data_IF_438815064876
#
_entry.id   IF_438815064876
#
_cell.length_a   1.000
_cell.length_b   1.000
_cell.length_c   1.000
_cell.angle_alpha   90.00
_cell.angle_beta   90.00
_cell.angle_gamma   90.00
#
_symmetry.space_group_name_H-M   'P 1'
#
loop_
_entity.id
_entity.type
_entity.pdbx_description
1 polymer ?
#
# COMPACT_ATOMS: atom_id res chain seq x y z
N UNK A 1 17.42 23.95 30.32
CA UNK A 1 16.88 23.34 29.74
C UNK A 1 16.15 22.55 30.10
N UNK A 2 14.57 22.71 29.79
CA UNK A 2 13.76 21.46 30.14
C UNK A 2 13.85 20.59 29.44
N UNK A 3 13.88 19.17 29.91
CA UNK A 3 13.98 17.72 29.28
C UNK A 3 12.80 17.75 28.49
N UNK A 4 13.31 17.35 27.05
CA UNK A 4 12.58 17.42 26.11
C UNK A 4 11.46 16.50 26.16
N UNK A 5 10.14 16.62 25.52
CA UNK A 5 9.43 15.62 25.96
C UNK A 5 9.59 13.96 25.28
N UNK A 6 9.45 13.04 25.85
CA UNK A 6 9.58 11.62 24.88
C UNK A 6 8.58 11.43 23.70
N UNK A 7 8.86 11.00 22.70
CA UNK A 7 7.73 10.71 21.32
C UNK A 7 7.60 9.62 21.73
N UNK A 8 6.08 9.33 21.44
CA UNK A 8 5.55 7.78 21.00
C UNK A 8 5.48 7.49 19.66
N UNK A 9 6.60 7.01 19.25
CA UNK A 9 7.32 6.26 18.35
C UNK A 9 6.58 5.03 17.55
N UNK A 10 5.68 4.89 16.36
CA UNK A 10 5.49 3.27 15.61
C UNK A 10 5.99 3.08 14.57
N UNK A 11 6.91 1.99 14.81
CA UNK A 11 7.38 1.13 13.54
C UNK A 11 6.34 0.55 13.11
N UNK A 12 6.35 0.69 11.46
CA UNK A 12 5.49 -0.48 10.90
C UNK A 12 6.33 -1.49 9.74
N UNK A 13 7.07 -2.20 10.30
CA UNK A 13 7.35 -3.14 9.31
C UNK A 13 7.10 -4.25 8.31
N UNK A 14 7.35 -4.21 7.14
CA UNK A 14 5.85 -5.42 6.65
C UNK A 14 6.88 -6.55 5.62
N UNK A 15 6.21 -7.73 6.00
CA UNK A 15 6.35 -8.41 5.07
C UNK A 15 5.21 -8.34 3.54
N UNK A 16 6.34 -8.76 2.60
CA UNK A 16 5.61 -8.67 0.91
C UNK A 16 4.99 -9.99 0.60
N UNK A 17 5.53 -10.76 0.52
CA UNK A 17 4.86 -12.00 -0.40
C UNK A 17 3.67 -12.54 0.63
N UNK A 18 2.81 -13.14 -0.14
CA UNK A 18 1.61 -13.46 1.05
C UNK A 18 1.00 -12.45 1.93
N UNK A 19 1.99 -11.83 2.34
CA UNK A 19 1.42 -10.12 3.13
C UNK A 19 0.83 -9.33 2.77
N UNK A 20 1.48 -8.32 2.36
CA UNK A 20 0.96 -6.92 1.47
C UNK A 20 0.45 -7.27 0.10
N UNK A 21 1.31 -8.44 -0.79
CA UNK A 21 1.15 -9.00 -1.68
C UNK A 21 0.38 -10.34 -1.34
N UNK A 22 -0.75 -10.33 -0.61
CA UNK A 22 -1.79 -11.43 -0.44
C UNK A 22 -2.64 -12.04 -1.66
N UNK A 23 -2.95 -13.09 -1.17
CA UNK A 23 -4.24 -13.85 -2.13
C UNK A 23 -4.81 -12.75 -3.04
N UNK A 24 -5.53 -11.66 -2.06
CA UNK A 24 -6.35 -10.73 -3.03
C UNK A 24 -5.35 -9.86 -3.97
N UNK A 25 -4.06 -9.76 -3.71
CA UNK A 25 -3.40 -9.38 -4.55
C UNK A 25 -3.16 -10.08 -5.96
N UNK A 26 -2.72 -11.18 -6.14
CA UNK A 26 -2.67 -11.50 -7.00
C UNK A 26 -3.76 -12.57 -7.62
N UNK A 27 -4.96 -12.20 -7.58
CA UNK A 27 -6.56 -12.18 -8.54
C UNK A 27 -6.62 -11.20 -9.38
N UNK A 28 -5.92 -9.97 -8.92
CA UNK A 28 -5.94 -9.38 -9.54
C UNK A 28 -5.19 -8.92 -11.13
N UNK A 29 -5.72 -9.68 -11.51
CA UNK A 29 -5.26 -10.23 -13.25
C UNK A 29 -4.64 -8.94 -14.16
N UNK A 30 -4.50 -8.15 -13.59
CA UNK A 30 -3.73 -6.64 -15.22
C UNK A 30 -2.92 -5.81 -14.66
N UNK A 31 -2.21 -5.66 -15.55
CA UNK A 31 -1.16 -4.82 -15.62
C UNK A 31 -0.74 -3.85 -15.01
N UNK A 32 0.94 -3.39 -15.52
CA UNK A 32 2.30 -3.69 -14.81
C UNK A 32 1.44 -2.15 -13.80
N UNK A 33 1.11 -1.10 -14.08
CA UNK A 33 1.16 0.10 -13.60
C UNK A 33 0.42 0.08 -12.75
N UNK A 34 -1.01 -0.58 -12.92
CA UNK A 34 -2.13 -1.05 -11.65
C UNK A 34 -1.50 -1.62 -10.48
N UNK A 35 -0.42 -2.41 -10.55
CA UNK A 35 -0.14 -3.28 -9.52
C UNK A 35 0.24 -2.11 -7.95
N UNK A 36 0.96 -1.33 -8.44
CA UNK A 36 1.47 -0.22 -7.59
C UNK A 36 0.23 -0.36 -6.62
N UNK A 37 -0.84 0.78 -7.18
CA UNK A 37 -2.51 1.01 -6.82
C UNK A 37 -3.24 -0.63 -6.39
N UNK A 38 -3.26 -1.05 -6.98
CA UNK A 38 -3.86 -2.15 -7.39
C UNK A 38 -3.15 -3.01 -5.69
N UNK A 39 -2.10 -3.10 -5.24
CA UNK A 39 -1.42 -3.03 -3.65
C UNK A 39 -1.92 -2.59 -2.50
N UNK A 40 -1.96 -0.56 -3.00
CA UNK A 40 -2.98 -0.38 -2.00
C UNK A 40 -4.32 -0.12 -1.84
N UNK A 41 -4.56 -0.61 -2.97
CA UNK A 41 -6.35 -0.66 -2.93
C UNK A 41 -7.26 -2.29 -2.30
N UNK A 42 -6.31 -3.27 -2.30
CA UNK A 42 -6.54 -5.05 -1.52
C UNK A 42 -6.27 -4.61 -0.44
N UNK A 43 -5.34 -3.49 0.32
CA UNK A 43 -4.90 -3.43 1.72
C UNK A 43 -5.59 -2.22 2.16
N UNK A 44 -6.50 -1.50 1.25
CA UNK A 44 -6.53 -0.77 1.78
C UNK A 44 -7.74 -0.42 3.02
N UNK A 45 -8.57 -1.66 3.88
CA UNK A 45 -8.73 -1.66 4.88
C UNK A 45 -8.28 -2.25 6.30
N UNK A 46 -7.04 -2.79 5.80
CA UNK A 46 -5.66 -2.90 6.64
C UNK A 46 -5.14 -1.67 6.96
N UNK A 47 -4.64 -0.92 5.96
CA UNK A 47 -4.30 0.92 6.41
C UNK A 47 -5.38 1.95 6.87
N UNK A 48 -6.72 1.71 6.84
CA UNK A 48 -7.39 2.84 7.75
C UNK A 48 -7.63 1.87 9.06
N UNK A 49 -7.89 0.85 9.18
CA UNK A 49 -7.42 -0.09 10.60
C UNK A 49 -5.91 0.51 11.19
N UNK A 50 -5.49 0.37 10.74
CA UNK A 50 -4.12 0.86 11.54
C UNK A 50 -3.59 2.07 11.98
N UNK A 51 -4.53 3.07 10.26
CA UNK A 51 -4.35 4.35 10.48
C UNK A 51 -5.13 4.98 11.89
N UNK A 52 -6.18 4.30 11.98
CA UNK A 52 -7.43 4.65 13.19
C UNK A 52 -6.44 4.16 14.99
N UNK A 53 -5.51 2.85 14.62
CA UNK A 53 -4.91 2.55 15.91
C UNK A 53 -3.43 3.32 15.92
N UNK A 54 -3.39 4.07 15.07
CA UNK A 54 -2.09 4.84 15.51
C UNK A 54 -2.18 6.54 15.98
N UNK A 55 -3.89 6.78 15.87
CA UNK A 55 -4.27 7.55 16.58
C UNK A 55 -4.73 7.74 17.77
N UNK A 56 -5.28 6.51 18.50
CA UNK A 56 -5.63 5.93 19.38
C UNK A 56 -4.79 5.60 20.20
N UNK A 57 -3.50 5.14 19.64
CA UNK A 57 -2.33 4.60 20.61
C UNK A 57 -1.50 6.38 20.46
N UNK A 58 -2.35 7.97 20.34
CA UNK A 58 -1.63 8.75 20.24
C UNK A 58 -0.03 8.84 19.92
N UNK A 59 0.20 8.03 18.77
CA UNK A 59 1.50 7.79 18.06
C UNK A 59 1.87 9.51 17.65
N UNK A 60 3.14 9.88 18.31
CA UNK A 60 3.97 11.33 17.69
C UNK A 60 4.38 11.34 16.33
N UNK A 61 4.89 10.19 16.24
CA UNK A 61 5.64 9.83 14.71
C UNK A 61 5.27 7.83 14.02
N UNK A 62 5.37 7.74 12.55
CA UNK A 62 5.16 6.69 12.11
C UNK A 62 6.55 6.64 10.79
N UNK A 63 7.31 5.46 11.45
CA UNK A 63 8.01 5.05 10.15
C UNK A 63 7.69 3.80 9.48
N UNK A 64 7.56 3.78 7.94
CA UNK A 64 7.34 2.59 7.49
C UNK A 64 8.81 1.67 6.93
N UNK A 65 8.89 0.74 7.09
CA UNK A 65 10.07 -0.10 7.09
C UNK A 65 9.67 -1.74 6.09
N UNK A 66 10.96 -2.03 5.31
CA UNK A 66 11.06 -3.73 4.71
C UNK A 66 10.74 -4.25 5.78
N UNK A 67 9.92 -5.40 5.82
CA UNK A 67 10.02 -6.40 6.84
C UNK A 67 10.14 -7.83 6.43
N UNK A 68 10.44 -7.91 5.02
CA UNK A 68 10.44 -8.91 3.94
C UNK A 68 11.66 -9.28 3.72
N UNK A 69 11.66 -10.50 3.11
CA UNK A 69 13.25 -11.07 2.73
C UNK A 69 13.50 -10.69 1.35
N UNK A 70 12.66 -9.95 0.89
CA UNK A 70 13.24 -8.82 -0.28
C UNK A 70 13.96 -7.74 0.02
N UNK A 71 14.97 -7.60 0.91
CA UNK A 71 16.32 -6.56 1.22
C UNK A 71 17.69 -6.61 0.07
N UNK A 72 17.29 -6.79 -1.20
CA UNK A 72 18.22 -6.52 -2.17
C UNK A 72 17.25 -6.76 -3.40
N UNK A 73 17.90 -5.85 -4.15
CA UNK A 73 17.12 -5.86 -5.80
C UNK A 73 17.44 -7.52 -6.56
N UNK A 74 18.41 -8.32 -6.10
CA UNK A 74 18.62 -9.40 -6.53
C UNK A 74 17.08 -10.33 -6.46
N UNK A 75 17.20 -10.42 -5.01
CA UNK A 75 15.97 -11.18 -4.41
C UNK A 75 14.36 -10.58 -4.07
N UNK A 76 14.02 -9.12 -4.78
CA UNK A 76 13.04 -8.32 -4.92
C UNK A 76 12.39 -8.97 -6.47
N UNK A 77 13.82 -8.90 -7.10
CA UNK A 77 13.35 -9.67 -8.75
C UNK A 77 13.23 -10.80 -8.88
N UNK A 78 13.76 -11.65 -8.07
CA UNK A 78 14.23 -12.76 -8.52
C UNK A 78 12.56 -13.48 -7.55
N UNK A 79 11.68 -12.55 -6.84
CA UNK A 79 10.55 -13.24 -6.20
C UNK A 79 9.45 -12.38 -7.04
N UNK A 80 10.16 -11.48 -7.72
CA UNK A 80 8.97 -10.88 -8.79
C UNK A 80 8.89 -12.48 -9.98
N UNK A 81 9.55 -13.35 -10.15
CA UNK A 81 9.56 -13.70 -11.52
C UNK A 81 8.82 -15.47 -10.78
N UNK A 82 7.60 -15.38 -10.75
CA UNK A 82 6.77 -16.42 -10.71
C UNK A 82 6.72 -16.92 -12.26
N UNK A 83 7.46 -18.50 -11.62
CA UNK A 83 7.51 -19.69 -12.97
C UNK A 83 6.58 -19.94 -13.66
N UNK A 84 5.34 -19.37 -13.83
CA UNK A 84 4.04 -19.99 -14.43
C UNK A 84 3.53 -18.62 -15.53
N UNK A 85 4.86 -18.15 -16.39
CA UNK A 85 3.83 -17.49 -17.98
C UNK A 85 3.45 -15.99 -16.97
N UNK A 86 2.72 -16.35 -16.28
CA UNK A 86 1.78 -15.20 -16.40
C UNK A 86 1.48 -13.73 -14.79
N UNK A 87 2.42 -14.37 -13.27
CA UNK A 87 1.66 -13.67 -12.46
C UNK A 87 3.66 -13.53 -11.66
N UNK A 88 3.64 -12.42 -11.96
CA UNK A 88 4.78 -11.66 -11.54
C UNK A 88 4.64 -10.95 -10.35
N UNK A 89 5.35 -10.92 -9.32
CA UNK A 89 5.06 -10.10 -7.91
C UNK A 89 5.89 -9.07 -8.02
N UNK A 90 5.05 -7.84 -8.07
CA UNK A 90 5.41 -6.31 -7.95
C UNK A 90 6.41 -6.22 -7.24
N UNK A 91 7.55 -5.10 -7.40
CA UNK A 91 8.61 -4.71 -6.60
C UNK A 91 8.31 -4.13 -5.29
N UNK A 92 8.98 -4.56 -4.23
CA UNK A 92 8.01 -4.15 -2.61
C UNK A 92 8.90 -2.52 -2.72
N UNK A 93 9.87 -2.22 -3.33
CA UNK A 93 10.50 -0.85 -2.76
C UNK A 93 9.24 0.41 -3.47
N UNK A 94 8.93 0.28 -4.51
CA UNK A 94 7.62 1.35 -4.56
C UNK A 94 6.28 1.14 -4.10
N UNK A 95 6.16 -0.32 -4.22
CA UNK A 95 4.85 -0.49 -2.80
C UNK A 95 5.16 0.27 -1.47
N UNK A 96 5.92 -0.26 -0.83
CA UNK A 96 6.06 0.56 0.40
C UNK A 96 6.01 1.95 0.55
N UNK A 97 6.20 2.74 -0.73
CA UNK A 97 6.54 4.07 -0.82
C UNK A 97 4.71 4.71 -0.97
N UNK A 98 4.16 3.92 -1.72
CA UNK A 98 2.65 3.90 -1.73
C UNK A 98 2.02 3.74 -0.51
N UNK A 99 2.05 2.72 0.14
CA UNK A 99 1.28 2.65 1.49
C UNK A 99 1.98 3.54 2.08
N UNK A 100 2.97 3.79 2.44
CA UNK A 100 3.41 5.00 3.03
C UNK A 100 2.28 6.88 2.79
N UNK A 101 2.36 6.46 1.78
CA UNK A 101 1.62 7.70 1.12
C UNK A 101 -0.02 7.63 1.01
N UNK A 102 -0.74 6.52 1.25
CA UNK A 102 -1.57 6.07 1.35
C UNK A 102 -2.38 6.37 3.15
N UNK A 103 -1.30 5.60 3.84
CA UNK A 103 -1.05 5.98 5.33
C UNK A 103 -1.29 7.26 5.54
N UNK A 104 -0.47 8.03 5.20
CA UNK A 104 -0.48 9.37 5.46
C UNK A 104 -1.89 10.11 5.35
N UNK A 105 -3.13 9.97 4.25
CA UNK A 105 -3.86 10.66 4.07
C UNK A 105 -4.65 10.22 5.41
N UNK A 106 -4.68 9.54 5.84
CA UNK A 106 -5.67 9.21 7.24
C UNK A 106 -5.22 9.49 8.51
N UNK A 107 -3.67 9.93 8.58
CA UNK A 107 -3.57 10.80 9.95
C UNK A 107 -2.89 12.01 9.96
N UNK A 108 -2.52 11.91 11.20
CA UNK A 108 -2.36 13.65 11.43
C UNK A 108 -0.85 14.03 11.74
N UNK A 109 -0.24 13.05 12.01
CA UNK A 109 1.27 12.85 12.67
C UNK A 109 2.42 12.73 11.41
N UNK A 110 3.45 12.95 11.62
CA UNK A 110 4.50 13.07 10.76
C UNK A 110 4.60 11.49 10.49
N UNK A 111 4.95 11.54 8.66
CA UNK A 111 4.94 9.56 8.52
C UNK A 111 6.23 9.56 7.52
N UNK A 112 7.37 8.69 7.77
CA UNK A 112 8.14 8.64 7.32
C UNK A 112 8.14 7.01 6.19
N UNK A 113 8.96 7.07 5.41
CA UNK A 113 9.91 5.92 5.05
C UNK A 113 11.19 5.92 5.26
N UNK A 114 11.58 4.68 6.27
CA UNK A 114 12.99 4.57 6.01
C UNK A 114 13.66 3.27 5.35
N UNK A 115 14.75 3.92 4.60
CA UNK A 115 15.09 3.15 3.50
C UNK A 115 16.04 1.93 3.96
N UNK A 116 16.52 2.03 5.02
CA UNK A 116 17.39 0.98 5.55
C UNK A 116 17.01 -0.59 5.01
N UNK A 117 18.05 -1.46 4.35
CA UNK A 117 17.65 -2.58 3.87
C UNK A 117 18.88 -3.37 4.13
N UNK A 118 18.94 -4.52 4.46
CA UNK A 118 19.72 -5.40 4.92
C UNK A 118 21.12 -5.41 4.29
N UNK A 119 20.91 -5.27 2.85
CA UNK A 119 21.70 -5.00 1.83
C UNK A 119 22.81 -3.84 1.98
N UNK A 120 22.31 -2.54 2.74
CA UNK A 120 23.36 -1.86 3.25
C UNK A 120 24.24 -2.73 4.02
N UNK A 121 24.22 -3.20 4.86
CA UNK A 121 24.97 -3.84 5.62
C UNK A 121 26.35 -4.73 5.25
N UNK A 122 25.35 -5.57 4.64
CA UNK A 122 26.27 -6.26 3.80
C UNK A 122 27.01 -5.65 2.47
N UNK A 123 26.56 -4.92 2.08
CA UNK A 123 27.44 -4.31 1.30
C UNK A 123 28.12 -3.26 1.41
N UNK A 124 28.29 -2.90 2.87
CA UNK A 124 29.16 -1.68 3.20
C UNK A 124 28.53 -0.23 2.98
N UNK A 125 27.42 0.06 1.94
CA UNK A 125 26.94 1.08 1.89
C UNK A 125 25.93 1.57 3.30
N UNK A 126 26.25 3.39 2.87
CA UNK A 126 25.21 4.18 3.96
C UNK A 126 24.07 3.47 3.93
N UNK A 127 23.08 3.89 5.16
CA UNK A 127 21.71 3.21 5.35
C UNK A 127 20.77 4.12 4.04
N UNK A 128 19.81 2.91 3.41
CA UNK A 128 18.88 3.49 2.07
C UNK A 128 19.44 3.75 1.04
N UNK A 129 20.86 3.45 0.66
CA UNK A 129 21.40 3.51 -0.71
C UNK A 129 20.77 2.42 -1.01
N UNK A 130 20.67 1.25 -0.72
CA UNK A 130 20.39 0.38 -1.65
C UNK A 130 19.17 0.20 -2.08
N UNK A 131 18.50 0.63 -1.43
CA UNK A 131 16.91 0.92 -1.40
C UNK A 131 16.98 1.93 -2.18
N UNK A 132 17.36 2.55 -2.20
CA UNK A 132 17.15 3.87 -3.58
C UNK A 132 18.21 3.19 -4.97
N UNK A 133 19.42 2.86 -4.91
CA UNK A 133 19.62 1.65 -5.89
C UNK A 133 18.98 1.06 -6.23
N UNK A 134 17.37 0.89 -5.80
CA UNK A 134 16.84 -0.27 -6.40
C UNK A 134 15.40 0.10 -7.02
N UNK A 135 15.47 1.62 -6.00
CA UNK A 135 13.84 2.04 -7.51
C UNK A 135 14.80 2.92 -8.37
N UNK A 136 16.32 3.04 -8.41
CA UNK A 136 16.39 3.74 -9.66
C UNK A 136 16.87 2.92 -10.63
N UNK A 137 16.79 1.60 -10.57
CA UNK A 137 17.55 0.33 -11.03
C UNK A 137 19.01 0.06 -11.43
N UNK A 138 20.04 0.50 -10.15
CA UNK A 138 21.15 0.73 -10.54
C UNK A 138 21.77 -0.72 -10.93
N UNK A 139 23.04 -0.60 -12.51
CA UNK A 139 23.45 -1.99 -12.76
C UNK A 139 23.92 -2.84 -11.11
N UNK A 140 25.01 -2.06 -10.41
CA UNK A 140 25.41 -2.47 -9.59
C UNK A 140 24.61 -2.60 -8.02
N UNK A 141 23.92 -3.60 -7.50
CA UNK A 141 23.41 -3.59 -6.44
C UNK A 141 24.09 -4.56 -5.55
N UNK A 142 23.90 -4.30 -3.97
CA UNK A 142 24.72 -5.09 -2.99
C UNK A 142 23.63 -6.45 -2.70
N UNK A 143 24.27 -7.73 -2.94
CA UNK A 143 23.44 -8.80 -1.99
C UNK A 143 23.35 -8.82 -0.42
N UNK A 144 22.84 -9.08 -0.01
CA UNK A 144 22.55 -9.92 1.37
C UNK A 144 22.01 -11.20 1.83
N UNK A 145 22.79 -11.26 2.92
CA UNK A 145 22.30 -12.49 3.66
C UNK A 145 21.21 -13.35 3.89
N UNK A 146 20.47 -14.35 2.74
CA UNK A 146 19.08 -14.70 3.48
C UNK A 146 18.85 -15.22 4.78
N UNK A 147 18.22 -14.63 5.67
CA UNK A 147 17.63 -15.58 6.81
C UNK A 147 16.33 -15.51 6.96
N UNK A 148 15.97 -16.44 6.25
CA UNK A 148 14.93 -16.68 6.54
C UNK A 148 13.25 -16.92 7.63
N UNK A 149 14.64 -16.48 8.83
CA UNK A 149 13.70 -16.76 10.38
C UNK A 149 13.84 -15.30 10.34
N UNK A 150 13.96 -14.03 9.50
CA UNK A 150 13.60 -12.81 9.16
C UNK A 150 13.93 -12.24 11.20
N UNK A 151 14.74 -12.68 12.00
CA UNK A 151 15.71 -12.44 13.10
C UNK A 151 16.99 -11.44 12.86
N UNK A 152 17.49 -11.60 12.33
CA UNK A 152 18.18 -10.33 11.55
C UNK A 152 18.05 -8.89 11.01
N UNK A 153 16.33 -9.30 10.27
CA UNK A 153 15.92 -7.74 9.90
C UNK A 153 15.20 -7.33 11.32
N UNK A 154 14.78 -7.97 11.79
CA UNK A 154 14.15 -7.38 13.31
C UNK A 154 15.08 -6.95 14.51
N UNK A 155 16.01 -7.57 14.67
CA UNK A 155 17.22 -7.70 15.20
C UNK A 155 18.17 -6.06 14.90
N UNK A 156 18.40 -5.88 13.43
CA UNK A 156 19.05 -5.01 12.72
C UNK A 156 18.31 -3.18 12.75
N UNK A 157 16.93 -3.51 12.46
CA UNK A 157 15.72 -2.55 12.31
C UNK A 157 15.34 -2.12 14.25
N UNK A 158 15.04 -2.66 14.75
CA UNK A 158 14.84 -2.33 16.11
C UNK A 158 15.78 -1.55 16.53
N UNK A 159 16.97 -2.02 16.55
CA UNK A 159 18.62 -1.06 17.03
C UNK A 159 18.65 0.04 16.22
N UNK A 160 18.66 0.08 15.49
CA UNK A 160 18.73 1.58 14.47
C UNK A 160 17.51 2.04 15.02
N UNK A 161 16.63 1.73 14.53
CA UNK A 161 15.29 2.68 15.17
C UNK A 161 15.62 3.10 16.70
N UNK A 162 16.01 2.51 17.87
CA UNK A 162 16.39 2.94 18.84
C UNK A 162 18.03 3.53 19.29
N UNK A 163 18.39 3.44 18.30
CA UNK A 163 19.62 4.42 18.29
C UNK A 163 19.67 5.69 17.33
N UNK A 164 18.60 5.99 17.22
CA UNK A 164 18.09 7.42 16.42
C UNK A 164 17.56 8.11 17.18
N UNK A 165 16.77 7.30 17.88
CA UNK A 165 15.43 7.99 19.04
C UNK A 165 16.04 7.26 20.56
N UNK A 166 16.88 7.57 21.01
CA UNK A 166 17.71 6.92 22.09
C UNK A 166 16.75 7.15 23.73
N UNK A 167 16.21 8.34 23.70
CA UNK A 167 15.17 8.72 24.83
C UNK A 167 13.55 8.67 24.53
N UNK A 168 13.03 8.26 23.09
CA UNK A 168 11.63 8.16 22.62
C UNK A 168 11.21 6.73 23.13
N UNK A 169 9.55 6.82 23.25
CA UNK A 169 9.17 5.29 23.35
C UNK A 169 9.12 4.87 21.86
N UNK A 170 9.27 3.47 21.87
CA UNK A 170 9.07 2.82 20.65
C UNK A 170 8.32 1.80 20.77
N UNK A 171 7.23 1.76 19.92
CA UNK A 171 6.30 0.37 19.26
C UNK A 171 6.59 0.06 18.32
N UNK A 172 7.48 -1.02 18.00
CA UNK A 172 7.72 -2.14 16.62
C UNK A 172 6.41 -3.26 16.35
N UNK A 173 6.05 -2.42 15.20
CA UNK A 173 4.65 -3.45 14.97
C UNK A 173 5.32 -4.18 13.15
N UNK A 174 5.63 -5.32 13.30
CA UNK A 174 5.88 -6.48 12.33
C UNK A 174 4.84 -7.28 11.85
N UNK A 175 4.96 -7.51 10.31
CA UNK A 175 3.49 -8.28 10.25
C UNK A 175 4.10 -8.97 8.88
N UNK A 176 3.34 -10.11 9.22
CA UNK A 176 3.78 -11.53 8.55
C UNK A 176 2.77 -12.49 8.30
N UNK A 177 2.96 -12.70 7.20
CA UNK A 177 1.87 -13.85 6.73
C UNK A 177 2.03 -15.45 7.53
N UNK A 178 3.01 -15.67 7.76
CA UNK A 178 3.81 -16.88 8.26
C UNK A 178 3.63 -17.12 9.54
N UNK A 179 2.83 -18.09 9.92
CA UNK A 179 3.08 -18.15 11.42
C UNK A 179 3.94 -18.74 12.26
N UNK A 180 4.16 -19.62 11.75
CA UNK A 180 5.82 -20.54 12.06
C UNK A 180 6.75 -19.58 12.40
N UNK A 181 7.17 -18.41 11.38
CA UNK A 181 8.72 -17.54 11.11
C UNK A 181 7.61 -16.67 12.52
N UNK A 182 6.63 -15.85 12.42
CA UNK A 182 5.95 -15.00 14.08
C UNK A 182 5.95 -15.74 15.09
N UNK A 183 5.68 -17.20 15.23
CA UNK A 183 6.07 -17.99 16.48
C UNK A 183 7.50 -18.32 16.82
N UNK A 184 7.87 -18.47 15.97
CA UNK A 184 9.62 -18.81 16.01
C UNK A 184 10.51 -17.69 17.00
N UNK A 185 10.11 -16.22 15.74
CA UNK A 185 10.15 -14.69 16.64
C UNK A 185 9.73 -14.55 17.81
N UNK A 186 8.56 -15.13 18.10
CA UNK A 186 7.77 -14.47 19.56
C UNK A 186 8.35 -15.29 20.52
N UNK A 187 8.52 -16.70 20.43
CA UNK A 187 8.71 -17.62 21.53
C UNK A 187 10.97 -17.07 21.98
N UNK A 188 11.57 -16.42 20.43
CA UNK A 188 13.11 -16.08 20.89
C UNK A 188 12.97 -15.11 21.46
N UNK A 189 12.09 -13.93 21.26
CA UNK A 189 12.03 -12.62 21.54
C UNK A 189 12.00 -12.66 23.33
N UNK A 190 10.79 -13.21 23.59
CA UNK A 190 10.19 -13.63 25.04
C UNK A 190 10.93 -13.68 25.75
N UNK A 191 12.20 -14.67 25.74
CA UNK A 191 13.15 -15.51 26.49
C UNK A 191 14.12 -14.51 26.28
N UNK A 192 14.58 -13.87 25.34
CA UNK A 192 16.02 -12.77 24.82
C UNK A 192 15.44 -11.35 24.94
N UNK A 193 14.71 -11.39 25.86
CA UNK A 193 14.43 -9.58 25.75
C UNK A 193 15.99 -8.33 26.20
N UNK A 194 16.80 -9.44 26.36
CA UNK A 194 18.21 -8.14 26.33
C UNK A 194 18.59 -8.06 25.02
N UNK A 195 17.94 -9.20 24.14
CA UNK A 195 18.65 -8.46 23.16
C UNK A 195 18.06 -7.76 22.29
N UNK A 196 16.97 -6.79 22.83
CA UNK A 196 15.68 -5.63 22.06
C UNK A 196 16.45 -4.47 23.29
N UNK A 197 16.24 -3.41 22.28
CA UNK A 197 16.30 -2.23 23.66
C UNK A 197 15.43 -1.99 24.47
N UNK A 198 16.11 -1.51 25.53
CA UNK A 198 14.85 -1.25 26.38
C UNK A 198 13.50 0.20 26.15
N UNK A 199 13.83 1.01 25.39
CA UNK A 199 12.62 1.74 24.80
C UNK A 199 12.15 1.21 23.79
N UNK A 200 12.18 -0.28 23.28
CA UNK A 200 11.19 -0.57 22.32
C UNK A 200 10.22 -1.54 22.55
N UNK A 201 9.09 -1.48 22.69
CA UNK A 201 8.05 -3.01 22.72
C UNK A 201 7.99 -3.22 21.07
N UNK A 202 8.25 -4.74 20.76
CA UNK A 202 8.09 -5.31 19.54
C UNK A 202 6.47 -6.08 19.46
N UNK A 203 5.66 -5.97 18.65
CA UNK A 203 4.22 -6.39 18.31
C UNK A 203 4.49 -7.16 16.96
N UNK A 204 4.00 -8.59 17.21
CA UNK A 204 4.13 -9.20 15.74
C UNK A 204 2.51 -9.51 15.76
N UNK A 205 2.56 -9.24 14.32
CA UNK A 205 1.27 -9.61 13.36
C UNK A 205 1.07 -10.43 12.45
N UNK A 206 0.33 -11.42 12.12
CA UNK A 206 -0.03 -12.17 11.54
C UNK A 206 -0.88 -11.31 10.37
N UNK A 207 -0.84 -11.08 8.93
CA UNK A 207 -1.65 -10.39 8.32
C UNK A 207 -1.64 -11.31 6.27
N UNK A 208 -2.41 -11.96 5.98
CA UNK A 208 -2.00 -12.54 5.00
C UNK A 208 -3.88 -11.86 4.04
N UNK A 209 -4.17 -10.62 4.31
CA UNK A 209 -5.21 -9.64 3.36
C UNK A 209 -6.12 -9.83 4.37
N UNK A 210 -6.49 -10.74 5.35
CA UNK A 210 -7.49 -11.07 6.01
C UNK A 210 -7.72 -9.87 7.70
N UNK A 211 -8.26 -10.34 8.36
CA UNK A 211 -7.64 -9.75 10.06
C UNK A 211 -6.52 -10.09 10.29
N UNK A 212 -6.40 -8.68 10.98
CA UNK A 212 -5.26 -9.55 11.75
C UNK A 212 -5.06 -9.89 13.16
N UNK A 213 -4.57 -11.09 13.26
CA UNK A 213 -4.32 -11.86 14.75
C UNK A 213 -2.77 -11.39 14.80
N UNK A 214 -2.86 -10.81 16.47
CA UNK A 214 -1.81 -10.20 17.06
C UNK A 214 -1.11 -11.10 18.65
N UNK A 215 0.55 -11.40 18.58
CA UNK A 215 0.70 -12.10 19.54
C UNK A 215 0.38 -11.13 20.77
N UNK A 216 1.20 -11.66 22.33
CA UNK A 216 1.36 -10.60 22.55
C UNK A 216 2.46 -9.75 22.72
N UNK A 217 2.67 -8.53 23.06
CA UNK A 217 3.58 -7.98 23.12
C UNK A 217 4.95 -8.28 23.62
N UNK A 218 5.94 -7.81 23.40
CA UNK A 218 7.44 -7.85 23.98
C UNK A 218 7.70 -6.84 24.42
N UNK A 219 8.32 -6.54 25.84
CA UNK A 219 9.00 -5.40 26.16
C UNK A 219 10.42 -5.50 26.45
N UNK A 220 11.57 -4.84 25.18
CA UNK A 220 12.43 -4.90 25.42
C UNK A 220 13.21 -4.72 26.76
N UNK A 221 14.48 -5.46 26.99
CA UNK A 221 14.94 -5.20 28.78
C UNK A 221 15.87 -4.91 28.33
N UNK A 222 17.09 -4.93 26.94
CA UNK A 222 18.11 -4.64 26.70
C UNK A 222 19.11 -3.15 26.88
N UNK A 223 20.02 -3.06 26.43
CA UNK A 223 20.78 -1.92 26.00
C UNK A 223 20.82 -1.61 24.25
N UNK A 224 20.73 -0.33 23.88
CA UNK A 224 20.71 -0.19 22.19
C UNK A 224 22.10 -0.97 21.84
N UNK A 225 22.23 -1.45 20.57
CA UNK A 225 23.41 -1.94 19.61
C UNK A 225 23.87 -0.51 18.79
N UNK A 226 24.25 0.10 19.35
CA UNK A 226 25.13 1.54 18.16
C UNK A 226 26.25 0.40 17.09
N UNK A 227 26.09 -0.64 17.30
CA UNK A 227 27.30 -1.17 16.54
C UNK A 227 26.10 -2.56 16.10
N UNK A 228 25.06 -2.58 15.38
CA UNK A 228 24.34 -3.15 15.10
C UNK A 228 24.26 -3.85 13.57
N UNK A 229 25.14 -2.73 12.88
CA UNK A 229 26.02 -3.15 11.55
C UNK A 229 27.17 -4.37 11.57
N UNK A 230 27.70 -4.04 12.60
CA UNK A 230 28.77 -5.32 12.48
C UNK A 230 28.40 -6.56 13.37
N UNK A 231 27.74 -6.25 14.33
CA UNK A 231 26.71 -7.55 15.17
C UNK A 231 25.99 -8.15 14.54
N UNK A 232 25.23 -7.75 13.26
CA UNK A 232 24.50 -8.64 12.22
C UNK A 232 25.65 -9.73 11.72
N UNK A 233 26.62 -9.41 11.31
CA UNK A 233 27.63 -10.24 10.60
C UNK A 233 28.16 -11.27 11.51
N UNK A 234 28.80 -10.69 12.43
CA UNK A 234 28.90 -11.19 13.71
C UNK A 234 27.88 -12.53 14.35
N UNK A 235 26.63 -12.31 14.41
CA UNK A 235 25.47 -12.74 14.63
C UNK A 235 25.71 -13.88 13.54
N UNK A 236 25.64 -13.81 11.87
CA UNK A 236 25.71 -14.86 11.09
C UNK A 236 26.78 -15.84 11.04
N UNK A 237 28.15 -15.34 11.67
CA UNK A 237 29.33 -16.07 11.61
C UNK A 237 29.15 -16.85 12.73
N UNK A 238 28.50 -16.39 14.21
CA UNK A 238 28.54 -17.51 15.21
C UNK A 238 27.37 -18.20 15.11
N UNK A 239 26.26 -17.85 14.18
CA UNK A 239 25.59 -19.51 13.63
C UNK A 239 26.33 -20.32 12.68
N UNK A 240 27.35 -19.89 12.16
CA UNK A 240 27.99 -20.88 11.65
C UNK A 240 28.25 -20.70 9.72
N UNK A 241 27.80 -19.86 9.68
CA UNK A 241 27.97 -19.00 8.29
C UNK A 241 29.17 -18.03 7.81
N UNK A 242 29.84 -18.45 6.98
CA UNK A 242 30.91 -17.58 6.25
C UNK A 242 31.03 -16.73 5.42
N UNK A 243 30.74 -15.44 5.67
CA UNK A 243 30.40 -14.21 5.16
C UNK A 243 31.58 -13.85 3.70
N UNK A 244 32.35 -14.38 4.46
CA UNK A 244 33.79 -14.43 2.70
C UNK A 244 33.67 -15.19 1.89
N UNK A 245 33.00 -16.32 1.96
CA UNK A 245 32.37 -17.04 1.19
C UNK A 245 31.69 -16.81 0.25
N UNK A 246 31.65 -16.12 -0.98
CA UNK A 246 30.60 -15.44 -1.72
C UNK A 246 29.37 -16.60 -1.75
N UNK A 247 30.14 -17.63 -2.28
CA UNK A 247 29.45 -18.53 -2.85
C UNK A 247 28.00 -19.47 -2.05
N UNK A 248 28.73 -19.39 -0.99
CA UNK A 248 27.93 -20.08 0.55
C UNK A 248 26.24 -19.70 1.21
N UNK A 249 26.29 -18.02 1.07
CA UNK A 249 25.06 -17.22 1.14
C UNK A 249 24.58 -16.90 -0.14
N UNK A 250 25.09 -16.68 -1.28
CA UNK A 250 24.18 -16.09 -2.11
C UNK A 250 22.66 -17.06 -2.62
N UNK A 251 22.72 -17.92 -2.49
CA UNK A 251 21.68 -19.30 -3.27
C UNK A 251 20.47 -19.78 -2.53
N UNK A 252 21.19 -19.77 -0.78
CA UNK A 252 20.46 -20.49 0.27
C UNK A 252 19.35 -19.88 0.81
N UNK A 253 18.68 -20.73 1.23
CA UNK A 253 17.65 -19.65 2.81
C UNK A 253 18.84 -20.83 3.82
N UNK A 254 18.70 -19.46 4.48
CA UNK A 254 19.71 -19.62 6.29
C UNK A 254 18.59 -19.17 7.59
N UNK A 255 18.98 -20.34 8.01
CA UNK A 255 17.90 -20.21 9.57
C UNK A 255 18.68 -19.29 10.90
N UNK A 256 18.93 -18.28 10.24
CA UNK A 256 20.01 -17.52 11.86
C UNK A 256 19.51 -17.97 13.39
N UNK A 257 18.31 -17.56 13.35
CA UNK A 257 17.44 -17.95 14.69
C UNK A 257 17.92 -19.64 15.29
N UNK A 258 17.36 -20.53 14.37
CA UNK A 258 17.36 -22.16 14.72
C UNK A 258 18.93 -22.32 14.80
N UNK A 259 19.75 -21.84 14.24
CA UNK A 259 21.84 -22.39 14.20
C UNK A 259 21.88 -21.40 15.41
N UNK A 260 21.45 -20.65 15.92
CA UNK A 260 21.87 -19.90 17.38
C UNK A 260 21.11 -20.29 18.62
N UNK A 261 20.28 -21.04 18.28
CA UNK A 261 19.76 -22.24 19.08
C UNK A 261 20.72 -22.99 19.40
N UNK A 262 22.01 -23.66 18.38
CA UNK A 262 22.72 -24.67 18.71
C UNK A 262 23.21 -24.28 19.58
N UNK A 263 23.82 -25.30 20.65
CA UNK A 263 25.09 -25.18 21.63
C UNK A 263 24.86 -23.66 22.38
N UNK A 264 26.12 -23.23 22.70
CA UNK A 264 26.32 -22.04 23.06
C UNK A 264 26.32 -20.53 22.42
N UNK A 265 25.92 -20.91 21.49
CA UNK A 265 26.46 -19.62 19.80
C UNK A 265 25.03 -18.55 20.30
N UNK A 266 23.86 -19.11 20.68
CA UNK A 266 23.53 -17.72 21.26
C UNK A 266 24.02 -16.77 22.58
N UNK A 267 24.58 -17.50 23.69
CA UNK A 267 25.73 -16.65 24.59
C UNK A 267 27.03 -15.94 24.05
N UNK A 268 27.35 -16.84 22.89
CA UNK A 268 29.04 -16.48 22.05
C UNK A 268 28.68 -15.15 21.52
N UNK A 269 27.31 -15.26 20.74
CA UNK A 269 26.86 -13.68 20.06
C UNK A 269 26.58 -12.39 21.42
N UNK A 270 26.00 -13.18 22.64
CA UNK A 270 25.25 -11.99 23.83
C UNK A 270 27.31 -11.52 24.13
N UNK A 271 28.00 -12.38 24.41
CA UNK A 271 29.34 -11.99 24.85
C UNK A 271 30.33 -11.17 24.22
N UNK A 272 30.29 -11.24 22.38
CA UNK A 272 31.11 -10.97 21.55
C UNK A 272 30.32 -9.65 20.84
N UNK A 273 29.31 -9.45 21.43
CA UNK A 273 28.71 -8.25 20.60
C UNK A 273 29.29 -6.98 20.97
N UNK A 274 29.32 -5.98 20.73
CA UNK A 274 29.90 -4.37 21.00
C UNK A 274 29.17 -3.94 20.98
N UNK A 275 28.48 -3.33 21.86
CA UNK A 275 26.83 -2.23 21.76
C UNK A 275 27.25 -0.93 21.71
N UNK A 276 28.97 -0.12 21.59
CA UNK A 276 29.46 1.06 21.63
C UNK A 276 29.39 1.22 20.05
N UNK A 277 29.06 2.66 19.99
CA UNK A 277 29.05 3.45 19.04
C UNK A 277 29.95 3.69 18.21
N UNK A 278 30.29 2.88 16.74
CA UNK A 278 31.32 3.16 16.09
C UNK A 278 31.87 4.37 15.61
N UNK A 279 32.89 5.05 15.42
CA UNK A 279 33.78 6.21 15.55
C UNK A 279 33.35 6.83 14.29
N UNK A 280 32.52 6.59 13.26
CA UNK A 280 31.71 6.86 12.57
C UNK A 280 29.99 6.69 12.67
N UNK A 281 29.19 6.87 13.52
CA UNK A 281 27.61 6.19 14.25
C UNK A 281 27.56 7.75 13.92
N UNK A 282 26.03 8.11 13.47
CA UNK A 282 25.40 9.28 13.65
C UNK A 282 26.43 10.28 11.89
N UNK A 283 27.33 9.33 11.55
CA UNK A 283 28.09 10.13 10.17
C UNK A 283 26.75 10.02 8.69
N UNK A 284 26.25 9.48 8.96
CA UNK A 284 25.55 8.90 8.03
C UNK A 284 24.25 9.53 7.48
N UNK A 285 24.10 9.81 6.06
CA UNK A 285 22.44 10.52 6.28
C UNK A 285 21.71 9.72 6.65
N UNK A 286 20.72 10.29 6.90
CA UNK A 286 19.55 10.18 7.45
C UNK A 286 18.68 8.96 6.24
N UNK A 287 18.78 7.15 6.80
CA UNK A 287 17.79 7.02 5.74
C UNK A 287 16.18 7.47 5.48
N UNK A 288 15.62 7.74 6.55
CA UNK A 288 14.56 8.32 6.67
C UNK A 288 13.90 9.01 5.84
N UNK A 289 12.65 9.13 4.65
CA UNK A 289 12.63 10.02 3.95
C UNK A 289 11.00 10.30 4.63
N UNK A 290 11.13 12.00 4.90
CA UNK A 290 9.60 12.37 5.37
C UNK A 290 8.31 12.19 4.02
N UNK A 291 7.21 11.59 3.96
CA UNK A 291 6.21 11.11 3.40
C UNK A 291 5.35 12.68 3.29
N UNK A 292 5.93 13.05 2.17
CA UNK A 292 4.72 14.33 1.76
C UNK A 292 3.47 14.23 1.81
N UNK A 293 2.55 14.60 3.01
CA UNK A 293 1.38 14.62 3.33
C UNK A 293 0.92 14.75 1.86
N UNK A 294 0.07 14.09 1.17
CA UNK A 294 -0.36 14.85 -0.50
C UNK A 294 -1.33 16.46 -0.22
N UNK A 295 -0.67 17.01 -0.66
CA UNK A 295 -1.32 18.40 -1.12
C UNK A 295 -3.20 17.97 -0.88
N UNK A 296 -3.78 17.14 -1.41
CA UNK A 296 -4.66 16.59 -1.02
C UNK A 296 -5.74 16.78 0.03
N UNK A 297 -4.35 16.51 1.27
CA UNK A 297 -5.65 16.91 2.68
C UNK A 297 -5.38 18.42 2.73
N UNK A 298 -4.66 19.15 2.65
CA UNK A 298 -4.38 20.36 2.98
C UNK A 298 -5.32 20.76 1.85
N UNK A 299 -5.56 20.62 1.10
CA UNK A 299 -6.43 20.83 -0.40
C UNK A 299 -8.44 20.57 0.41
N UNK A 300 -8.42 18.97 1.05
CA UNK A 300 -9.54 18.40 1.17
C UNK A 300 -10.00 19.78 2.55
N UNK A 301 -8.83 19.88 3.60
CA UNK A 301 -8.89 20.79 4.61
C UNK A 301 -9.51 21.99 4.30
N UNK A 302 -9.07 22.31 3.26
CA UNK A 302 -9.19 24.12 2.67
C UNK A 302 -10.54 23.72 1.80
N UNK A 303 -10.85 23.22 0.80
CA UNK A 303 -12.48 23.06 0.69
C UNK A 303 -13.25 22.82 1.49
N UNK A 304 -13.61 21.97 2.98
CA UNK A 304 -13.85 21.93 3.57
C UNK A 304 -13.88 22.76 4.79
N UNK A 305 -13.26 23.82 4.55
CA UNK A 305 -12.95 25.34 5.52
C UNK A 305 -13.85 26.70 4.78
N UNK A 306 -13.72 26.33 2.96
CA UNK A 306 -14.42 26.97 2.44
C UNK A 306 -15.85 26.87 2.27
N UNK A 307 -15.95 25.16 1.80
CA UNK A 307 -17.84 25.19 1.90
C UNK A 307 -18.16 25.67 3.59
N UNK A 308 -17.80 25.43 4.25
CA UNK A 308 -18.40 26.10 5.74
C UNK A 308 -18.30 27.46 5.56
N UNK A 309 -17.54 28.23 5.28
CA UNK A 309 -17.85 29.80 5.18
C UNK A 309 -18.34 30.36 4.57
N UNK A 310 -18.86 29.22 3.04
CA UNK A 310 -19.96 29.70 1.87
C UNK A 310 -21.47 29.22 2.54
N UNK A 311 -21.46 28.20 3.93
CA UNK A 311 -22.34 28.27 4.38
C UNK A 311 -23.22 29.22 5.62
N UNK A 312 -22.56 30.03 5.54
CA UNK A 312 -22.36 31.60 5.98
C UNK A 312 -22.90 32.88 5.59
N UNK A 313 -22.84 32.34 4.18
CA UNK A 313 -23.43 33.35 2.94
C UNK A 313 -24.80 34.00 2.58
N UNK A 314 -25.60 35.02 2.77
CA UNK A 314 -26.89 35.10 2.56
C UNK A 314 -26.79 34.65 0.83
N UNK A 315 -28.27 34.23 0.79
CA UNK A 315 -29.05 33.51 -0.60
C UNK A 315 -28.93 33.97 -1.36
N UNK A 316 -28.18 35.17 -1.61
CA UNK A 316 -28.88 36.13 -3.38
C UNK A 316 -27.03 36.04 -3.61
N UNK A 317 -26.32 35.85 -3.57
CA UNK A 317 -24.79 36.47 -4.29
C UNK A 317 -24.36 35.43 -5.53
N UNK A 318 -24.26 36.01 -6.40
CA UNK A 318 -23.79 35.09 -7.39
C UNK A 318 -22.33 34.61 -7.00
N UNK A 319 -22.08 33.18 -7.07
CA UNK A 319 -21.40 32.16 -7.19
C UNK A 319 -20.00 32.94 -7.62
N UNK A 320 -18.99 33.08 -7.44
CA UNK A 320 -17.98 33.43 -8.03
C UNK A 320 -17.15 32.72 -8.98
N UNK A 321 -17.32 32.76 -10.20
CA UNK A 321 -16.30 31.92 -11.12
C UNK A 321 -15.23 31.13 -11.37
N UNK A 322 -14.40 31.91 -10.14
CA UNK A 322 -13.19 31.01 -9.53
C UNK A 322 -13.93 29.27 -8.43
N UNK A 323 -15.06 30.18 -7.68
CA UNK A 323 -15.49 28.83 -7.19
C UNK A 323 -16.13 27.94 -8.01
N UNK A 324 -17.15 28.02 -8.94
CA UNK A 324 -17.42 27.37 -9.99
C UNK A 324 -16.57 26.67 -10.62
N UNK A 325 -15.38 26.83 -10.97
CA UNK A 325 -14.55 26.40 -11.58
C UNK A 325 -13.44 25.65 -10.71
N UNK A 326 -13.44 25.81 -9.69
CA UNK A 326 -12.71 24.93 -8.49
C UNK A 326 -13.80 23.32 -8.50
N UNK A 327 -14.87 23.75 -8.50
CA UNK A 327 -15.74 22.71 -8.47
C UNK A 327 -15.82 21.73 -9.51
N UNK A 328 -15.80 22.45 -10.65
CA UNK A 328 -15.89 21.60 -12.00
C UNK A 328 -14.40 20.98 -11.88
N UNK A 329 -13.50 21.50 -11.63
CA UNK A 329 -11.78 20.54 -11.53
C UNK A 329 -11.48 19.63 -10.13
N UNK A 330 -12.11 19.89 -9.21
CA UNK A 330 -12.90 18.77 -8.32
C UNK A 330 -13.15 17.80 -8.88
N UNK A 331 -14.78 17.95 -9.72
CA UNK A 331 -15.26 17.11 -10.08
C UNK A 331 -14.59 16.08 -11.09
N UNK A 332 -13.67 17.22 -12.09
CA UNK A 332 -12.67 16.19 -13.23
C UNK A 332 -11.70 15.35 -12.35
N UNK A 333 -10.86 15.89 -11.60
CA UNK A 333 -10.51 14.96 -10.96
C UNK A 333 -10.87 13.95 -9.80
N UNK A 334 -12.09 13.75 -9.21
CA UNK A 334 -12.43 12.79 -8.57
C UNK A 334 -13.04 12.12 -9.80
N UNK A 335 -13.20 12.17 -11.28
CA UNK A 335 -13.24 11.20 -12.13
C UNK A 335 -12.57 10.71 -12.68
N UNK A 336 -11.33 11.32 -13.03
CA UNK A 336 -10.02 11.21 -13.61
C UNK A 336 -9.72 9.83 -12.61
N UNK A 337 -9.63 10.10 -11.55
CA UNK A 337 -9.66 8.93 -10.22
C UNK A 337 -9.84 8.01 -10.24
N UNK A 338 -11.32 7.97 -10.83
CA UNK A 338 -12.15 6.90 -10.81
C UNK A 338 -12.47 6.00 -12.00
N UNK A 339 -11.56 6.74 -12.96
CA UNK A 339 -11.70 5.92 -14.60
C UNK A 339 -10.62 5.08 -14.52
N UNK A 340 -10.60 3.32 -14.42
CA UNK A 340 -9.87 2.53 -15.38
C UNK A 340 -10.05 2.78 -16.89
N UNK A 341 -8.55 3.58 -17.18
CA UNK A 341 -8.63 3.47 -18.86
C UNK A 341 -8.05 1.99 -19.39
N UNK A 342 -9.14 1.27 -19.76
CA UNK A 342 -8.69 0.35 -20.94
C UNK A 342 -8.48 1.02 -22.37
N UNK A 343 -7.41 1.06 -22.48
CA UNK A 343 -6.77 1.14 -24.44
C UNK A 343 -5.38 1.75 -24.21
N UNK A 344 -4.32 1.45 -24.76
CA UNK A 344 -2.97 2.04 -24.77
C UNK A 344 -2.64 2.75 -26.43
N UNK A 345 -3.79 2.65 -27.26
CA UNK A 345 -3.44 3.09 -28.37
C UNK A 345 -4.81 5.10 -28.20
N UNK A 346 -5.47 5.06 -27.18
CA UNK A 346 -6.11 6.09 -27.00
C UNK A 346 -4.71 7.17 -25.67
N UNK A 347 -3.62 7.12 -25.20
CA UNK A 347 -3.02 7.35 -24.33
C UNK A 347 -1.83 7.96 -25.72
N UNK A 348 -1.54 7.29 -26.41
CA UNK A 348 -0.91 7.68 -27.04
C UNK A 348 -1.59 8.73 -28.31
N UNK A 349 -2.92 8.67 -28.36
CA UNK A 349 -3.81 9.91 -29.11
C UNK A 349 -3.80 11.10 -28.30
N UNK A 350 -3.87 10.84 -27.24
CA UNK A 350 -4.22 12.02 -25.88
C UNK A 350 -2.84 12.73 -25.98
N UNK A 351 -1.76 11.88 -26.02
CA UNK A 351 -0.18 12.46 -25.82
C UNK A 351 0.16 13.50 -27.16
N UNK A 352 -0.01 13.05 -28.22
CA UNK A 352 0.07 13.62 -29.48
C UNK A 352 -0.93 15.12 -29.63
N UNK A 353 -1.92 14.93 -29.24
CA UNK A 353 -3.43 16.47 -29.25
C UNK A 353 -2.82 17.16 -28.21
N UNK A 354 -1.91 16.69 -27.29
CA UNK A 354 -1.54 17.44 -26.00
C UNK A 354 -0.65 18.36 -26.00
N UNK A 355 -0.34 18.80 -27.83
CA UNK A 355 0.23 20.34 -27.96
C UNK A 355 -0.81 21.09 -28.49
N UNK A 356 -2.11 21.27 -28.06
CA UNK A 356 -2.91 21.84 -28.72
C UNK A 356 -3.53 22.83 -27.27
N UNK A 357 -3.51 24.08 -27.41
CA UNK A 357 -3.95 25.00 -26.43
C UNK A 357 -4.89 25.26 -25.63
N UNK A 358 -4.50 25.31 -24.41
CA UNK A 358 -5.38 25.20 -23.29
C UNK A 358 -6.47 26.25 -23.53
N UNK A 359 -6.94 27.29 -24.69
CA UNK A 359 -7.88 27.95 -25.40
C UNK A 359 -8.97 27.68 -25.38
N UNK A 360 -9.08 25.98 -25.91
CA UNK A 360 -10.14 25.19 -26.69
C UNK A 360 -11.76 25.24 -25.39
N UNK A 361 -11.39 25.56 -24.14
CA UNK A 361 -12.33 24.82 -23.38
C UNK A 361 -13.19 26.09 -23.55
N UNK A 362 -13.25 27.13 -23.62
CA UNK A 362 -14.12 28.42 -23.73
C UNK A 362 -15.84 28.31 -25.12
N UNK A 363 -15.43 26.97 -25.40
CA UNK A 363 -17.14 27.03 -26.13
C UNK A 363 -18.01 26.28 -25.64
N UNK A 364 -19.30 26.84 -25.52
CA UNK A 364 -20.44 25.79 -24.81
C UNK A 364 -19.95 24.90 -25.47
N UNK A 365 -20.05 24.41 -26.42
CA UNK A 365 -20.30 23.62 -27.91
C UNK A 365 -19.64 22.21 -27.18
N UNK A 366 -18.02 22.59 -26.61
CA UNK A 366 -16.40 21.52 -26.42
C UNK A 366 -17.06 21.12 -24.94
N UNK A 367 -17.66 21.77 -24.30
CA UNK A 367 -18.34 20.98 -22.73
C UNK A 367 -19.35 20.32 -23.09
N UNK A 368 -20.53 20.77 -23.61
CA UNK A 368 -21.26 20.05 -24.36
C UNK A 368 -21.22 18.36 -25.11
N UNK A 369 -20.08 18.56 -25.90
CA UNK A 369 -18.95 17.06 -25.97
C UNK A 369 -18.31 16.36 -25.21
N UNK A 370 -17.60 17.17 -24.22
CA UNK A 370 -17.49 16.28 -23.49
C UNK A 370 -18.26 15.33 -22.49
N UNK A 371 -19.38 16.02 -22.17
CA UNK A 371 -20.05 15.68 -20.90
C UNK A 371 -20.98 14.42 -21.64
N UNK A 372 -21.55 14.71 -23.01
CA UNK A 372 -22.19 13.75 -23.37
C UNK A 372 -21.01 12.02 -24.10
N UNK A 373 -19.89 12.55 -23.89
CA UNK A 373 -19.08 11.64 -24.22
C UNK A 373 -18.71 11.00 -22.65
N UNK A 374 -18.75 11.45 -21.67
CA UNK A 374 -18.48 10.75 -20.43
C UNK A 374 -20.28 10.33 -20.03
N UNK A 375 -21.37 10.64 -20.47
CA UNK A 375 -22.78 10.11 -20.20
C UNK A 375 -22.71 8.70 -20.96
N UNK A 376 -22.37 9.13 -22.14
CA UNK A 376 -22.08 7.44 -22.98
C UNK A 376 -21.56 6.41 -22.58
N UNK A 377 -20.33 7.03 -21.74
CA UNK A 377 -19.47 5.66 -20.75
C UNK A 377 -19.82 5.57 -19.16
N UNK A 378 -20.88 6.28 -19.06
CA UNK A 378 -21.23 5.28 -17.81
C UNK A 378 -22.35 4.58 -17.85
N UNK A 379 -23.57 4.81 -19.00
CA UNK A 379 -24.28 4.15 -19.04
C UNK A 379 -24.15 2.85 -20.03
N UNK A 380 -23.19 2.05 -19.67
CA UNK A 380 -22.33 0.73 -20.92
C UNK A 380 -23.23 -0.12 -20.15
N UNK A 381 -24.54 -0.46 -20.78
CA UNK A 381 -25.38 -1.44 -21.14
C UNK A 381 -25.68 -1.87 -22.97
N UNK A 382 -25.42 -2.44 -23.44
CA UNK A 382 -25.53 -2.67 -24.88
C UNK A 382 -26.55 -2.36 -25.06
N UNK A 383 -27.95 -2.78 -24.69
CA UNK A 383 -29.04 -2.66 -24.28
C UNK A 383 -30.08 -1.31 -24.66
N UNK A 384 -29.33 0.22 -24.37
CA UNK A 384 -30.11 1.42 -24.24
C UNK A 384 -30.07 2.17 -25.32
N UNK A 385 -31.74 2.09 -25.29
CA UNK A 385 -32.50 2.43 -26.62
C UNK A 385 -31.77 4.47 -26.82
N UNK A 386 -32.22 4.62 -27.76
CA UNK A 386 -32.64 6.35 -27.94
C UNK A 386 -32.65 6.98 -27.17
N UNK A 387 -34.34 6.87 -26.54
CA UNK A 387 -34.69 7.63 -25.31
C UNK A 387 -33.59 7.99 -24.51
N UNK A 388 -32.81 7.28 -23.54
CA UNK A 388 -31.67 7.67 -22.87
C UNK A 388 -30.70 8.61 -23.37
N UNK A 389 -30.54 8.80 -24.71
CA UNK A 389 -29.51 9.90 -25.04
C UNK A 389 -30.58 11.18 -24.95
N UNK A 390 -31.83 11.10 -25.42
CA UNK A 390 -32.74 12.33 -25.16
C UNK A 390 -33.13 12.67 -23.91
N UNK A 391 -32.88 11.66 -23.35
CA UNK A 391 -32.99 12.49 -21.38
C UNK A 391 -31.62 12.92 -20.94
N UNK A 392 -30.73 12.53 -21.30
CA UNK A 392 -29.06 12.85 -21.10
C UNK A 392 -28.73 14.36 -21.97
N UNK A 393 -29.17 14.58 -23.20
CA UNK A 393 -29.42 16.03 -23.55
C UNK A 393 -30.41 16.97 -23.21
N UNK A 394 -31.59 16.69 -22.85
CA UNK A 394 -32.89 17.24 -21.69
C UNK A 394 -31.62 17.66 -20.91
N UNK A 395 -31.85 16.89 -20.03
CA UNK A 395 -30.87 17.08 -18.44
C UNK A 395 -29.89 18.00 -18.61
N UNK A 396 -28.92 18.04 -19.73
CA UNK A 396 -27.89 18.93 -20.03
C UNK A 396 -28.18 20.43 -20.38
N UNK A 397 -29.27 20.51 -21.07
CA UNK A 397 -29.88 21.66 -22.02
C UNK A 397 -30.28 22.16 -20.29
N UNK A 398 -31.50 21.68 -19.33
CA UNK A 398 -31.83 22.09 -18.29
C UNK A 398 -31.21 22.53 -17.09
N UNK A 399 -29.86 21.50 -17.18
CA UNK A 399 -28.40 22.56 -15.81
C UNK A 399 -27.96 23.71 -17.00
N UNK A 400 -28.18 23.80 -18.07
CA UNK A 400 -27.43 25.17 -18.85
C UNK A 400 -28.06 26.08 -18.33
N UNK A 401 -29.32 26.67 -18.15
CA UNK A 401 -30.52 27.52 -17.52
C UNK A 401 -30.37 27.17 -16.52
N UNK A 402 -29.64 27.22 -15.10
CA UNK A 402 -29.92 27.53 -13.80
C UNK A 402 -28.72 28.20 -13.52
N UNK A 403 -28.71 29.48 -12.73
CA UNK A 403 -27.76 30.10 -11.98
C UNK A 403 -27.65 29.99 -10.95
N UNK A 404 -27.87 29.62 -9.87
CA UNK A 404 -27.81 28.73 -8.82
C UNK A 404 -27.16 27.26 -8.22
N UNK A 405 -26.29 27.19 -7.53
CA UNK A 405 -25.61 25.80 -7.25
C UNK A 405 -26.95 25.22 -6.57
N UNK A 406 -28.09 25.52 -5.40
CA UNK A 406 -29.33 24.89 -4.84
C UNK A 406 -30.06 24.49 -6.27
N UNK A 407 -30.48 25.19 -7.28
CA UNK A 407 -31.47 24.94 -8.63
C UNK A 407 -30.62 23.80 -9.13
N UNK A 408 -29.38 23.48 -9.32
CA UNK A 408 -28.71 22.66 -9.98
C UNK A 408 -28.07 21.21 -9.31
N UNK A 409 -28.57 21.09 -7.77
CA UNK A 409 -28.44 20.04 -7.09
C UNK A 409 -29.93 19.47 -6.58
N UNK A 410 -30.58 20.28 -6.62
CA UNK A 410 -32.35 19.59 -6.59
C UNK A 410 -32.54 19.64 -8.01
N UNK A 411 -32.06 19.34 -9.05
CA UNK A 411 -32.57 19.01 -10.28
C UNK A 411 -31.94 17.65 -10.57
N UNK A 412 -30.39 17.71 -9.92
CA UNK A 412 -29.96 16.41 -9.93
C UNK A 412 -30.57 15.30 -9.18
N UNK A 413 -31.21 15.65 -7.64
CA UNK A 413 -31.91 14.86 -6.99
C UNK A 413 -33.12 14.33 -7.70
N UNK A 414 -34.07 15.33 -8.37
CA UNK A 414 -35.28 14.96 -9.01
C UNK A 414 -34.93 13.99 -10.00
N UNK A 415 -33.74 14.08 -10.86
CA UNK A 415 -33.59 13.50 -11.72
C UNK A 415 -33.15 11.57 -11.76
N UNK A 416 -32.11 12.26 -9.90
CA UNK A 416 -32.24 10.41 -9.48
C UNK A 416 -33.00 9.95 -9.22
N UNK A 417 -34.08 10.73 -8.50
CA UNK A 417 -35.14 9.87 -7.80
C UNK A 417 -36.85 9.41 -9.24
N UNK A 418 -36.79 10.37 -10.07
CA UNK A 418 -37.26 9.88 -11.44
C UNK A 418 -36.53 8.22 -12.04
N UNK A 419 -34.95 8.35 -12.15
CA UNK A 419 -34.23 7.22 -12.32
C UNK A 419 -35.06 5.86 -11.63
N UNK A 420 -34.85 6.15 -10.31
CA UNK A 420 -35.13 4.62 -9.30
C UNK A 420 -36.05 4.70 -9.08
N UNK A 421 -37.35 5.28 -9.87
CA UNK A 421 -38.68 5.12 -9.92
C UNK A 421 -38.96 4.18 -11.21
N UNK A 422 -37.99 4.90 -12.13
CA UNK A 422 -38.17 3.93 -13.61
C UNK A 422 -37.39 2.84 -13.36
N UNK A 423 -36.41 2.36 -12.53
CA UNK A 423 -36.10 0.82 -12.12
C UNK A 423 -37.00 0.15 -10.97
N UNK A 424 -37.67 0.57 -10.50
CA UNK A 424 -38.40 0.44 -9.79
C UNK A 424 -39.41 -0.22 -10.48
N UNK A 425 -40.14 0.03 -11.08
CA UNK A 425 -41.32 -0.01 -12.60
C UNK A 425 -40.53 -0.98 -13.12
N UNK A 426 -39.88 -1.29 -13.88
CA UNK A 426 -39.01 -2.28 -14.25
C UNK A 426 -39.02 -3.53 -13.61
N UNK A 427 -38.48 -3.52 -12.33
CA UNK A 427 -38.61 -4.71 -11.90
C UNK A 427 -40.22 -4.96 -11.32
N UNK A 428 -40.91 -4.10 -11.23
CA UNK A 428 -42.91 -4.30 -11.03
C UNK A 428 -42.46 -5.48 -12.42
N UNK A 429 -42.63 -5.00 -13.15
CA UNK A 429 -42.67 -5.89 -14.64
C UNK A 429 -42.42 -7.09 -14.83
N UNK A 430 -41.29 -7.59 -14.25
CA UNK A 430 -40.61 -8.68 -13.95
C UNK A 430 -41.26 -9.55 -12.80
N UNK A 431 -41.92 -9.02 -12.49
CA UNK A 431 -42.94 -10.21 -11.09
C UNK A 431 -44.09 -10.08 -11.37
N UNK A 432 -44.60 -9.57 -13.07
CA UNK A 432 -46.17 -9.94 -12.92
C UNK A 432 -46.50 -10.51 -13.94
N UNK A 433 -45.37 -11.25 -14.73
CA UNK A 433 -45.60 -12.18 -15.63
C UNK A 433 -45.03 -13.60 -15.62
N UNK A 434 -46.38 -14.24 -15.36
CA UNK A 434 -45.81 -16.20 -14.71
C UNK A 434 -44.72 -16.52 -15.91
N UNK A 435 -43.71 -16.64 -15.34
CA UNK A 435 -42.52 -17.83 -15.93
C UNK A 435 -42.00 -18.34 -15.01
N UNK A 436 -42.58 -19.41 -14.40
CA UNK A 436 -42.06 -20.60 -13.96
C UNK A 436 -42.43 -21.52 -14.33
N UNK A 437 -43.15 -22.15 -15.07
CA UNK A 437 -43.56 -23.09 -16.47
C UNK A 437 -41.66 -23.35 -17.72
N UNK A 438 -40.96 -22.43 -17.40
CA UNK A 438 -40.38 -23.20 -18.82
C UNK A 438 -38.87 -23.02 -18.34
N UNK A 439 -38.29 -23.48 -17.58
CA UNK A 439 -36.89 -23.98 -16.70
C UNK A 439 -36.38 -25.12 -16.66
N UNK A 440 -37.50 -26.39 -16.65
CA UNK A 440 -37.38 -27.76 -16.35
C UNK A 440 -37.15 -28.42 -17.67
N UNK A 441 -36.66 -28.10 -18.74
CA UNK A 441 -36.49 -29.09 -19.75
C UNK A 441 -35.00 -28.88 -20.45
N UNK A 442 -33.74 -28.16 -19.43
CA UNK A 442 -32.27 -27.83 -20.89
C UNK A 442 -31.33 -28.20 -19.96
N UNK A 443 -31.39 -29.25 -18.58
CA UNK A 443 -30.36 -30.31 -18.16
C UNK A 443 -30.54 -31.54 -18.57
N UNK A 444 -31.39 -31.97 -19.52
CA UNK A 444 -31.19 -33.32 -20.06
C UNK A 444 -30.23 -34.23 -20.90
N UNK A 445 -29.40 -33.03 -21.41
CA UNK A 445 -29.18 -32.68 -23.05
C UNK A 445 -26.88 -32.96 -23.09
N UNK A 446 -26.63 -32.38 -22.14
CA UNK A 446 -25.10 -32.76 -21.87
C UNK A 446 -24.52 -33.62 -21.48
N UNK A 447 -25.17 -34.85 -21.23
CA UNK A 447 -24.41 -36.15 -20.18
C UNK A 447 -24.22 -37.51 -21.40
N UNK A 448 -23.86 -37.29 -22.70
CA UNK A 448 -23.26 -38.21 -23.03
C UNK A 448 -21.96 -37.51 -23.96
N UNK A 449 -20.91 -37.92 -23.81
CA UNK A 449 -19.83 -38.35 -24.56
C UNK A 449 -18.72 -37.87 -23.79
N UNK A 450 -18.42 -39.46 -23.06
CA UNK A 450 -16.57 -39.13 -22.51
C UNK A 450 -16.34 -40.61 -22.88
N UNK A 451 -15.10 -40.28 -23.70
CA UNK A 451 -14.37 -41.34 -24.08
C UNK A 451 -13.54 -42.11 -22.77
N UNK A 452 -13.60 -43.32 -22.49
CA UNK A 452 -12.64 -44.03 -21.70
C UNK A 452 -11.49 -44.56 -21.60
N UNK A 453 -10.87 -44.16 -20.82
CA UNK A 453 -9.45 -45.00 -20.18
C UNK A 453 -8.20 -44.79 -21.57
N UNK A 454 -6.77 -44.20 -20.69
CA UNK A 454 -5.60 -45.43 -20.35
C UNK A 454 -5.32 -45.01 -19.14
N UNK A 455 -4.80 -45.82 -18.09
CA UNK A 455 -4.34 -46.29 -17.40
C UNK A 455 -2.64 -46.71 -17.67
N UNK A 456 -1.53 -45.90 -17.51
CA UNK A 456 -0.32 -46.65 -17.27
C UNK A 456 0.54 -46.27 -16.10
N UNK A 457 0.94 -47.34 -15.32
CA UNK A 457 1.61 -46.99 -13.77
C UNK A 457 3.19 -47.32 -14.52
N UNK A 458 4.07 -46.54 -13.77
CA UNK A 458 5.03 -46.86 -12.69
C UNK A 458 5.88 -45.52 -12.51
#
# INVERSE_FOLDING_TARGET
MQPRRRKNIHVKSFDFDGCIFNKRFYRRKKFYESKKRDAVKVNQEFIQLLSKKLRDDFADETIFMVGSARQSKTFDDDNNHVDNGDEAAFSCFPVLNALGEEFAKYVTMPCFIDRFILADIYGNKPDGKSFTDALSNASEHSKWFWDKTKLTILYAQMHKIASEHPDDDITYHFYDDLDNILDSLYQFFKVNKDLMPKNVKLCLHHYEGDEINSKEAIQGEGDIDYNYRNNIKTMVTIAGYDLEKKYNYEDKEHYVLDDLKISDRLDTFKKKRDLQAPPDFGKNPSSKIPIKASENKQRKDKVNALANETSLAPQDEKIDPLVTNALLDYVADYIVSRVDIVDVDIKNKINKDHQVNVQMLDSKKNQKAVLLSWMSRHFRDPTLTRRKVELADQFYNEILGKTSYKEIKEKIAEYKEKNLQLECNKKSLFTSSGLDEMFFDMDCLLESERPKSVRLLS
#
